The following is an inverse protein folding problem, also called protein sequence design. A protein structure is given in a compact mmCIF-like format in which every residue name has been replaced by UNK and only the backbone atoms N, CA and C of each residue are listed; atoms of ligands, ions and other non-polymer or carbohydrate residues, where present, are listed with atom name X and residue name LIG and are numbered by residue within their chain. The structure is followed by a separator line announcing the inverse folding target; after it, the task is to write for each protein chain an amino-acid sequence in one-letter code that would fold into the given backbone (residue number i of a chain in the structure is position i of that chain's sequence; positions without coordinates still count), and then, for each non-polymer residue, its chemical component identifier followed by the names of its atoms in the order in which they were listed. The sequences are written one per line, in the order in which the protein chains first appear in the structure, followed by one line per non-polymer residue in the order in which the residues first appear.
data_IF_351616864592
#
_entry.id   IF_351616864592
#
_cell.length_a   1.000
_cell.length_b   1.000
_cell.length_c   1.000
_cell.angle_alpha   90.00
_cell.angle_beta   90.00
_cell.angle_gamma   90.00
#
_symmetry.space_group_name_H-M   'P 1'
#
loop_
_entity.id
_entity.type
_entity.pdbx_description
1 polymer ?
#
# COMPACT_ATOMS: atom_id res chain seq x y z
N UNK A 1 -75.72 6.63 -1.62
CA UNK A 1 -74.76 6.62 -1.18
C UNK A 1 -73.99 7.73 -1.73
N UNK A 2 -73.79 8.93 -0.65
CA UNK A 2 -72.69 9.38 -0.91
C UNK A 2 -71.04 9.66 -0.62
N UNK A 3 -70.67 10.09 -1.01
CA UNK A 3 -69.20 10.43 -0.67
C UNK A 3 -68.41 11.95 -1.60
N UNK A 4 -68.41 12.84 -0.07
CA UNK A 4 -67.69 13.90 -0.42
C UNK A 4 -66.66 14.42 -0.13
N UNK A 5 -66.29 15.17 -1.34
CA UNK A 5 -64.62 15.94 -0.76
C UNK A 5 -63.65 15.84 0.08
N UNK A 6 -62.38 15.40 -0.31
CA UNK A 6 -61.58 16.56 0.31
C UNK A 6 -60.11 16.72 -0.46
N UNK A 7 -59.24 17.65 -0.91
CA UNK A 7 -58.24 17.92 -1.49
C UNK A 7 -57.65 18.64 -0.15
N UNK A 8 -56.58 17.76 0.02
CA UNK A 8 -55.67 18.10 1.46
C UNK A 8 -54.04 18.69 0.62
N UNK A 9 -54.27 20.08 0.67
CA UNK A 9 -52.60 20.53 0.87
C UNK A 9 -51.41 20.23 1.30
N UNK A 10 -50.43 20.15 0.46
CA UNK A 10 -49.24 19.96 1.69
C UNK A 10 -49.07 20.55 2.84
N UNK A 11 -48.14 20.38 3.91
CA UNK A 11 -47.71 20.64 5.52
C UNK A 11 -47.06 21.24 5.29
N UNK A 12 -46.96 22.68 5.33
CA UNK A 12 -45.71 23.77 5.53
C UNK A 12 -44.43 23.40 6.67
N UNK A 13 -43.39 23.35 6.52
CA UNK A 13 -41.96 23.58 6.86
C UNK A 13 -41.98 24.13 8.41
N UNK A 14 -41.45 24.05 9.13
CA UNK A 14 -40.98 25.36 10.23
C UNK A 14 -39.25 25.55 9.59
N UNK A 15 -39.50 27.19 9.50
CA UNK A 15 -38.11 26.86 9.49
C UNK A 15 -37.38 27.24 10.31
N UNK A 16 -35.91 26.81 9.92
CA UNK A 16 -35.04 26.47 11.38
C UNK A 16 -34.49 27.85 11.79
N UNK A 17 -34.14 27.95 13.53
CA UNK A 17 -33.92 28.76 14.45
C UNK A 17 -32.85 29.87 13.58
N UNK A 18 -33.04 31.00 13.42
CA UNK A 18 -31.70 32.09 13.02
C UNK A 18 -30.75 31.36 14.27
N UNK A 19 -29.96 30.94 13.52
CA UNK A 19 -28.07 30.87 14.56
C UNK A 19 -28.14 32.37 14.84
N UNK A 20 -27.88 32.52 16.14
CA UNK A 20 -28.13 33.50 17.02
C UNK A 20 -26.38 33.74 16.45
N UNK A 21 -25.88 34.97 15.70
CA UNK A 21 -24.63 35.08 15.72
C UNK A 21 -24.14 35.89 17.44
N UNK A 22 -23.31 35.04 18.07
CA UNK A 22 -23.24 35.18 19.35
C UNK A 22 -21.91 36.19 19.40
N UNK A 23 -21.84 37.20 18.31
CA UNK A 23 -20.80 38.26 18.97
C UNK A 23 -21.19 39.29 18.99
N UNK A 24 -22.61 39.61 20.31
CA UNK A 24 -22.79 40.74 20.44
C UNK A 24 -22.42 40.78 22.08
N UNK A 25 -21.34 41.18 22.68
CA UNK A 25 -20.74 41.29 24.07
C UNK A 25 -21.60 42.30 24.74
N UNK A 26 -22.33 41.52 25.44
CA UNK A 26 -23.85 42.02 26.09
C UNK A 26 -22.86 42.00 27.96
N UNK A 27 -22.26 43.29 28.08
CA UNK A 27 -21.54 43.49 29.57
C UNK A 27 -22.60 43.35 30.50
N UNK A 28 -22.47 42.36 31.16
CA UNK A 28 -23.34 42.71 32.33
C UNK A 28 -23.56 43.96 33.42
N UNK A 29 -24.81 44.13 33.78
CA UNK A 29 -25.20 45.30 34.36
C UNK A 29 -23.59 45.53 35.71
N UNK A 30 -23.02 44.65 35.92
CA UNK A 30 -22.33 44.82 37.12
C UNK A 30 -21.07 44.09 36.51
N UNK A 31 -19.32 44.77 36.94
CA UNK A 31 -18.66 44.59 36.84
C UNK A 31 -18.13 43.18 37.40
N UNK A 32 -18.47 43.09 38.22
CA UNK A 32 -18.37 41.55 38.91
C UNK A 32 -18.54 40.53 38.21
N UNK A 33 -20.12 41.26 38.03
CA UNK A 33 -20.65 39.41 37.07
C UNK A 33 -19.60 39.47 35.64
N UNK A 34 -19.33 41.20 34.95
CA UNK A 34 -18.73 40.51 33.72
C UNK A 34 -17.64 39.85 33.82
N UNK A 35 -16.86 39.83 34.97
CA UNK A 35 -15.76 39.39 35.60
C UNK A 35 -15.72 37.45 35.93
N UNK A 36 -16.67 37.46 36.44
CA UNK A 36 -17.55 35.46 36.46
C UNK A 36 -17.39 35.56 35.35
N UNK A 37 -18.52 36.43 33.95
CA UNK A 37 -18.54 35.52 32.73
C UNK A 37 -17.30 35.28 32.25
N UNK A 38 -16.37 36.58 32.33
CA UNK A 38 -14.65 36.32 31.35
C UNK A 38 -14.58 35.09 32.15
N UNK A 39 -14.28 34.54 33.65
CA UNK A 39 -13.61 33.16 33.89
C UNK A 39 -14.27 31.95 32.99
N UNK A 40 -15.53 32.03 33.29
CA UNK A 40 -16.88 31.03 32.89
C UNK A 40 -16.61 30.73 31.16
N UNK A 41 -16.65 31.80 30.76
CA UNK A 41 -15.66 32.00 29.04
C UNK A 41 -14.82 31.46 28.74
N UNK A 42 -13.94 31.54 29.67
CA UNK A 42 -12.59 30.71 29.41
C UNK A 42 -12.16 29.39 29.88
N UNK A 43 -12.81 29.31 31.07
CA UNK A 43 -12.90 27.19 31.72
C UNK A 43 -13.64 26.45 30.63
N UNK A 44 -14.03 27.54 29.50
CA UNK A 44 -15.36 26.16 28.84
C UNK A 44 -14.39 26.07 27.42
N UNK A 45 -13.69 25.13 26.93
CA UNK A 45 -13.05 24.85 26.20
C UNK A 45 -13.72 25.28 24.70
N UNK A 46 -13.45 25.80 23.42
CA UNK A 46 -14.02 26.31 21.88
C UNK A 46 -14.56 24.67 21.44
N UNK A 47 -14.20 24.10 21.90
CA UNK A 47 -14.86 22.19 21.18
C UNK A 47 -15.33 21.52 22.62
N UNK A 48 -16.42 20.74 22.40
CA UNK A 48 -16.66 19.27 23.08
C UNK A 48 -15.84 18.27 23.00
N UNK A 49 -15.35 17.80 24.03
CA UNK A 49 -14.82 16.54 23.79
C UNK A 49 -14.68 15.36 23.12
N UNK A 50 -16.06 15.73 22.94
CA UNK A 50 -16.63 14.51 22.01
C UNK A 50 -16.40 14.97 21.14
N UNK A 51 -16.19 15.73 19.94
CA UNK A 51 -16.15 16.49 18.66
C UNK A 51 -14.37 15.94 18.31
N UNK A 52 -13.90 15.74 18.93
CA UNK A 52 -12.01 15.43 18.97
C UNK A 52 -12.08 14.29 19.23
N UNK A 53 -11.86 13.45 18.00
CA UNK A 53 -11.37 11.97 17.41
C UNK A 53 -10.13 11.71 17.90
N UNK A 54 -10.09 10.85 19.13
CA UNK A 54 -8.90 10.44 19.91
C UNK A 54 -7.84 10.15 18.83
N UNK A 55 -6.39 10.78 18.41
CA UNK A 55 -5.50 10.19 17.35
C UNK A 55 -5.58 8.84 18.22
N UNK A 56 -5.19 8.23 17.63
CA UNK A 56 -5.27 6.51 17.83
C UNK A 56 -3.60 6.63 16.99
N UNK A 57 -2.36 6.36 17.54
CA UNK A 57 -0.96 5.96 16.87
C UNK A 57 -1.35 4.71 16.80
N UNK A 58 -1.36 4.59 14.98
CA UNK A 58 -0.76 3.37 14.51
C UNK A 58 0.27 2.82 14.51
N UNK A 59 0.79 2.17 14.77
CA UNK A 59 2.02 1.69 14.69
C UNK A 59 2.45 1.08 13.39
N UNK A 60 3.80 1.25 13.22
CA UNK A 60 4.10 0.76 11.67
C UNK A 60 3.97 -0.64 11.17
N UNK A 61 4.34 -1.66 12.58
CA UNK A 61 4.01 -2.95 12.51
C UNK A 61 2.45 -3.35 12.45
N UNK A 62 1.50 -2.53 12.98
CA UNK A 62 0.00 -2.84 12.38
C UNK A 62 0.20 -2.52 11.10
N UNK A 63 0.38 -1.29 10.62
CA UNK A 63 0.00 -1.17 9.11
C UNK A 63 0.74 -2.28 8.63
N UNK A 64 1.87 -2.92 8.66
CA UNK A 64 2.11 -3.68 7.77
C UNK A 64 1.48 -5.37 8.20
N UNK A 65 1.49 -5.02 9.21
CA UNK A 65 -0.14 -6.57 9.09
C UNK A 65 -1.50 -6.17 8.23
N UNK A 66 -1.66 -4.62 8.10
CA UNK A 66 -3.11 -4.56 7.53
C UNK A 66 -2.72 -4.30 5.79
N UNK A 67 -1.49 -4.07 5.46
CA UNK A 67 -1.38 -4.07 3.95
C UNK A 67 -1.33 -5.66 3.26
N UNK A 68 -1.12 -6.74 4.65
CA UNK A 68 -0.46 -7.87 4.07
C UNK A 68 -2.20 -8.80 3.14
N UNK A 69 -1.90 -9.21 2.20
CA UNK A 69 -2.96 -9.43 1.35
C UNK A 69 -3.65 -10.70 1.39
N UNK A 70 -2.89 -11.92 2.43
CA UNK A 70 -3.23 -13.26 2.36
C UNK A 70 -2.71 -12.74 4.43
N UNK A 71 -4.23 -13.32 5.04
CA UNK A 71 -4.07 -13.76 6.15
C UNK A 71 -4.01 -14.75 7.00
N UNK A 72 -2.48 -15.22 7.19
CA UNK A 72 -2.06 -16.37 8.04
C UNK A 72 -2.97 -17.13 8.68
N UNK A 73 -3.72 -16.26 9.46
CA UNK A 73 -3.95 -16.90 10.75
C UNK A 73 -5.84 -16.97 10.55
N UNK A 74 -6.22 -17.01 9.52
CA UNK A 74 -7.45 -17.03 9.30
C UNK A 74 -7.00 -18.11 7.99
N UNK A 75 -6.08 -17.99 7.48
CA UNK A 75 -5.79 -19.06 6.19
C UNK A 75 -6.62 -18.37 5.03
N UNK A 76 -7.43 -17.25 4.84
CA UNK A 76 -8.00 -16.34 3.51
C UNK A 76 -7.11 -15.33 3.31
N UNK A 77 -7.48 -15.32 1.87
CA UNK A 77 -6.60 -13.54 1.58
C UNK A 77 -8.66 -12.55 1.84
N UNK A 78 -7.76 -11.52 2.48
CA UNK A 78 -8.30 -9.92 3.28
C UNK A 78 -8.82 -9.85 1.58
N UNK A 79 -8.50 -9.60 0.50
CA UNK A 79 -9.26 -8.92 -0.81
C UNK A 79 -10.46 -10.45 -1.27
N UNK A 80 -11.86 -9.73 -0.99
CA UNK A 80 -13.00 -10.69 -1.21
C UNK A 80 -12.75 -11.19 -2.39
N UNK A 81 -12.75 -10.68 -3.25
CA UNK A 81 -12.96 -11.06 -4.95
C UNK A 81 -11.71 -12.13 -5.02
N UNK A 82 -11.11 -11.92 -4.61
CA UNK A 82 -9.40 -12.76 -4.91
C UNK A 82 -9.53 -13.74 -3.94
N UNK A 83 -10.36 -14.11 -3.01
CA UNK A 83 -11.08 -15.11 -1.93
C UNK A 83 -11.78 -16.24 -2.74
N UNK A 84 -12.72 -15.48 -3.33
CA UNK A 84 -14.32 -16.14 -4.11
C UNK A 84 -13.57 -16.60 -5.09
N UNK A 85 -12.38 -15.99 -6.16
CA UNK A 85 -12.24 -16.34 -7.05
C UNK A 85 -10.80 -17.96 -6.70
N UNK A 86 -10.15 -17.77 -5.69
CA UNK A 86 -9.66 -19.02 -5.11
C UNK A 86 -10.47 -20.14 -4.48
N UNK A 87 -11.81 -19.94 -3.90
CA UNK A 87 -12.73 -20.61 -3.14
C UNK A 87 -13.48 -21.43 -4.11
N UNK A 88 -13.57 -20.67 -5.76
CA UNK A 88 -14.39 -21.17 -6.57
C UNK A 88 -13.62 -21.99 -7.81
N UNK A 89 -11.96 -22.01 -7.56
CA UNK A 89 -11.29 -23.11 -8.46
C UNK A 89 -10.67 -24.51 -7.73
N UNK A 90 -10.53 -23.90 -6.16
CA UNK A 90 -10.56 -24.99 -5.26
C UNK A 90 -11.77 -25.99 -5.05
N UNK A 91 -13.35 -25.27 -5.31
CA UNK A 91 -14.47 -26.12 -5.46
C UNK A 91 -14.70 -26.91 -7.06
N UNK A 92 -14.12 -26.22 -7.92
CA UNK A 92 -14.10 -26.82 -9.26
C UNK A 92 -12.99 -28.20 -9.36
N UNK A 93 -11.85 -27.83 -8.90
CA UNK A 93 -10.91 -28.89 -8.77
C UNK A 93 -11.56 -29.88 -7.64
N UNK A 94 -11.62 -29.79 -6.54
CA UNK A 94 -12.35 -31.00 -5.80
C UNK A 94 -13.28 -31.72 -6.28
N UNK A 95 -14.25 -31.11 -7.02
CA UNK A 95 -15.46 -31.87 -8.16
C UNK A 95 -14.61 -32.61 -9.01
N UNK A 96 -13.90 -31.97 -9.52
CA UNK A 96 -13.11 -33.17 -10.68
C UNK A 96 -12.43 -34.00 -9.91
N UNK A 97 -11.52 -34.03 -8.94
CA UNK A 97 -11.30 -35.39 -8.37
C UNK A 97 -11.83 -36.02 -7.83
N UNK A 98 -13.11 -35.66 -7.36
CA UNK A 98 -14.02 -36.64 -6.66
C UNK A 98 -14.60 -37.50 -7.98
N UNK A 99 -14.94 -36.55 -8.93
CA UNK A 99 -15.58 -36.98 -10.44
C UNK A 99 -14.39 -38.10 -10.95
N UNK A 100 -12.96 -37.91 -11.00
CA UNK A 100 -12.19 -38.72 -11.41
C UNK A 100 -11.97 -40.23 -10.63
N UNK A 101 -12.36 -39.74 -9.38
CA UNK A 101 -12.13 -41.16 -7.83
C UNK A 101 -12.97 -41.76 -8.22
N UNK A 102 -14.90 -41.42 -8.95
CA UNK A 102 -15.68 -41.74 -8.73
C UNK A 102 -15.47 -42.84 -10.42
N UNK A 103 -14.92 -42.26 -11.14
CA UNK A 103 -14.66 -43.22 -12.36
C UNK A 103 -13.79 -44.42 -12.44
N UNK A 104 -12.67 -43.70 -11.32
CA UNK A 104 -11.25 -44.87 -11.29
C UNK A 104 -12.17 -46.18 -10.29
N UNK A 105 -12.98 -45.55 -9.86
CA UNK A 105 -13.54 -46.92 -8.79
C UNK A 105 -14.77 -47.84 -9.99
N UNK A 106 -15.36 -47.20 -11.13
CA UNK A 106 -16.26 -47.58 -11.87
C UNK A 106 -15.19 -48.35 -12.37
N UNK A 107 -14.12 -48.51 -13.17
CA UNK A 107 -13.50 -48.84 -13.82
C UNK A 107 -12.84 -50.26 -12.65
N UNK A 108 -12.40 -50.34 -11.71
CA UNK A 108 -12.21 -51.56 -11.16
C UNK A 108 -13.15 -52.11 -10.34
N UNK A 109 -14.60 -52.04 -10.17
CA UNK A 109 -15.12 -52.75 -10.25
C UNK A 109 -16.20 -53.46 -11.51
N UNK A 110 -16.62 -54.21 -11.41
CA UNK A 110 -17.31 -55.00 -12.36
C UNK A 110 -18.54 -54.15 -13.08
N UNK A 111 -18.82 -54.27 -13.77
CA UNK A 111 -19.31 -53.31 -14.94
C UNK A 111 -20.78 -53.91 -15.28
N UNK A 112 -20.89 -55.47 -15.25
CA UNK A 112 -22.28 -55.73 -15.27
C UNK A 112 -22.91 -56.66 -14.40
N UNK A 113 -23.99 -57.43 -13.94
CA UNK A 113 -23.93 -58.15 -13.21
C UNK A 113 -24.09 -59.88 -13.87
N UNK A 114 -23.09 -60.43 -13.34
CA UNK A 114 -22.39 -61.76 -14.02
C UNK A 114 -23.71 -62.78 -14.88
N UNK A 115 -24.74 -62.67 -14.28
CA UNK A 115 -26.05 -63.31 -14.32
C UNK A 115 -26.67 -62.91 -15.04
N UNK A 116 -27.32 -62.11 -15.02
CA UNK A 116 -28.12 -60.89 -15.87
C UNK A 116 -27.93 -60.13 -16.98
N UNK A 117 -26.66 -60.31 -16.84
CA UNK A 117 -25.74 -58.55 -17.82
C UNK A 117 -26.14 -58.09 -17.81
N UNK A 118 -27.29 -57.14 -16.67
CA UNK A 118 -27.76 -55.96 -16.89
C UNK A 118 -26.43 -55.03 -16.24
N UNK A 119 -26.35 -53.58 -17.03
CA UNK A 119 -25.36 -53.02 -16.15
C UNK A 119 -25.88 -52.42 -14.49
N UNK A 120 -25.05 -52.88 -13.92
CA UNK A 120 -25.05 -52.62 -12.12
C UNK A 120 -24.77 -50.94 -11.89
N UNK A 121 -24.37 -50.55 -13.00
CA UNK A 121 -24.81 -48.50 -12.37
C UNK A 121 -25.55 -47.85 -13.75
N UNK A 122 -26.70 -47.92 -13.72
CA UNK A 122 -27.61 -47.88 -15.18
C UNK A 122 -27.55 -45.94 -15.26
N UNK A 123 -26.75 -45.21 -16.00
CA UNK A 123 -26.65 -44.12 -16.36
C UNK A 123 -25.28 -43.45 -16.25
N UNK A 124 -24.23 -44.35 -15.75
CA UNK A 124 -22.54 -44.30 -15.50
C UNK A 124 -22.05 -43.47 -16.90
N UNK A 125 -21.91 -42.83 -17.40
CA UNK A 125 -20.63 -42.93 -18.15
C UNK A 125 -19.11 -42.31 -17.85
N UNK A 126 -18.91 -43.60 -18.33
CA UNK A 126 -17.15 -43.30 -18.44
C UNK A 126 -16.66 -41.85 -18.75
N UNK A 127 -16.04 -41.32 -18.29
CA UNK A 127 -15.65 -39.85 -18.63
C UNK A 127 -14.58 -40.01 -20.01
N UNK A 128 -13.78 -40.64 -19.96
CA UNK A 128 -12.62 -41.36 -20.79
C UNK A 128 -13.07 -42.30 -21.81
N UNK A 129 -14.44 -42.94 -21.83
CA UNK A 129 -14.51 -43.87 -22.72
C UNK A 129 -14.81 -42.71 -24.32
N UNK A 130 -13.52 -43.08 -24.84
CA UNK A 130 -13.44 -42.37 -25.97
C UNK A 130 -14.83 -42.50 -26.89
N UNK A 131 -15.63 -42.08 -27.48
CA UNK A 131 -16.31 -42.19 -28.48
C UNK A 131 -16.21 -42.97 -29.55
N UNK A 132 -16.83 -44.20 -29.64
CA UNK A 132 -16.09 -45.35 -30.80
C UNK A 132 -15.98 -43.76 -32.38
N UNK A 133 -14.57 -43.86 -32.51
CA UNK A 133 -14.72 -43.33 -33.63
C UNK A 133 -15.54 -44.00 -34.83
N UNK A 134 -16.15 -43.19 -35.30
CA UNK A 134 -17.27 -43.68 -36.02
C UNK A 134 -16.21 -44.12 -37.79
N UNK A 135 -15.47 -44.86 -37.68
CA UNK A 135 -14.61 -45.01 -39.26
C UNK A 135 -16.25 -45.14 -40.28
N UNK A 136 -15.89 -43.98 -40.80
CA UNK A 136 -16.85 -43.59 -41.81
C UNK A 136 -16.96 -44.44 -43.14
N UNK A 137 -15.95 -45.67 -43.39
CA UNK A 137 -15.37 -46.29 -44.42
C UNK A 137 -15.87 -47.65 -43.75
N UNK A 138 -16.96 -48.14 -43.21
CA UNK A 138 -17.15 -49.65 -42.67
C UNK A 138 -18.99 -49.35 -43.08
N UNK A 139 -18.71 -49.85 -44.37
CA UNK A 139 -20.14 -50.16 -44.91
C UNK A 139 -20.45 -51.28 -44.48
N UNK A 140 -21.55 -51.63 -44.23
CA UNK A 140 -22.54 -52.46 -43.52
C UNK A 140 -22.95 -53.43 -45.22
N UNK A 141 -22.00 -54.30 -45.20
CA UNK A 141 -22.27 -55.36 -46.06
C UNK A 141 -23.00 -56.20 -45.48
N UNK A 142 -24.26 -55.76 -45.29
CA UNK A 142 -25.19 -56.76 -44.81
C UNK A 142 -26.03 -57.58 -46.38
N UNK A 143 -24.86 -58.40 -46.64
CA UNK A 143 -24.88 -59.66 -47.65
C UNK A 143 -26.59 -60.54 -47.53
N UNK A 144 -27.15 -60.17 -48.10
CA UNK A 144 -28.46 -60.98 -48.09
C UNK A 144 -28.21 -62.80 -47.91
N UNK A 145 -27.26 -63.08 -47.69
CA UNK A 145 -27.06 -64.34 -47.63
C UNK A 145 -25.86 -64.94 -46.85
N UNK A 146 -26.07 -66.02 -46.08
CA UNK A 146 -24.89 -66.69 -45.28
C UNK A 146 -23.97 -67.17 -46.13
N UNK A 147 -22.45 -66.41 -46.21
CA UNK A 147 -21.54 -66.76 -47.19
C UNK A 147 -21.17 -67.94 -46.44
N UNK A 148 -21.43 -68.82 -45.31
CA UNK A 148 -20.60 -70.27 -45.59
C UNK A 148 -21.67 -71.44 -45.85
N UNK A 149 -23.03 -70.96 -46.00
CA UNK A 149 -23.92 -71.78 -45.83
C UNK A 149 -24.76 -71.68 -47.56
N UNK A 150 -24.52 -70.20 -48.28
CA UNK A 150 -25.18 -70.18 -49.54
C UNK A 150 -26.92 -69.60 -49.53
N UNK A 151 -27.13 -69.99 -48.25
CA UNK A 151 -28.38 -69.55 -48.19
C UNK A 151 -29.18 -68.12 -48.14
N UNK A 152 -30.33 -68.15 -49.03
CA UNK A 152 -31.26 -66.55 -48.58
C UNK A 152 -31.29 -66.40 -47.25
N UNK A 153 -30.99 -65.20 -46.73
CA UNK A 153 -32.07 -64.69 -45.44
C UNK A 153 -33.63 -64.07 -45.85
N UNK A 154 -34.32 -65.16 -47.00
CA UNK A 154 -35.70 -64.65 -46.95
C UNK A 154 -36.78 -65.53 -46.16
N UNK A 155 -36.68 -65.09 -44.81
CA UNK A 155 -37.34 -65.97 -43.98
C UNK A 155 -37.45 -65.39 -42.29
N UNK A 156 -37.19 -63.79 -42.29
CA UNK A 156 -38.11 -63.48 -41.27
C UNK A 156 -38.47 -62.26 -41.10
N UNK A 157 -39.69 -61.85 -41.30
CA UNK A 157 -40.62 -60.83 -41.30
C UNK A 157 -40.03 -59.70 -40.84
N UNK A 158 -39.87 -58.89 -42.25
CA UNK A 158 -40.68 -57.05 -42.07
C UNK A 158 -40.73 -56.58 -43.49
N UNK A 159 -41.99 -56.80 -44.06
CA UNK A 159 -42.34 -55.71 -45.32
C UNK A 159 -41.94 -54.37 -45.25
N UNK A 160 -40.39 -53.83 -45.44
CA UNK A 160 -40.77 -52.37 -46.03
C UNK A 160 -41.15 -51.71 -47.11
N UNK A 161 -42.26 -50.92 -47.21
CA UNK A 161 -43.06 -50.81 -48.41
C UNK A 161 -42.07 -50.41 -49.44
N UNK A 162 -42.49 -50.66 -51.11
CA UNK A 162 -41.98 -50.09 -51.87
C UNK A 162 -41.56 -48.23 -51.84
N UNK A 163 -40.30 -47.84 -52.04
CA UNK A 163 -39.88 -46.98 -52.21
C UNK A 163 -39.31 -46.84 -53.91
N UNK A 164 -40.16 -45.93 -54.74
CA UNK A 164 -40.23 -45.62 -55.67
C UNK A 164 -38.32 -45.57 -56.85
N UNK A 165 -37.99 -46.45 -57.67
CA UNK A 165 -36.89 -46.68 -57.87
C UNK A 165 -36.88 -45.22 -58.46
N UNK A 166 -35.39 -44.94 -57.87
CA UNK A 166 -34.93 -43.94 -58.26
C UNK A 166 -33.32 -44.38 -58.56
N UNK A 167 -33.14 -43.55 -60.21
CA UNK A 167 -32.43 -44.49 -60.86
C UNK A 167 -31.16 -44.72 -59.81
N UNK A 168 -30.34 -45.72 -60.15
CA UNK A 168 -29.44 -46.40 -58.99
C UNK A 168 -28.33 -45.07 -59.26
N UNK A 169 -28.10 -43.78 -58.86
CA UNK A 169 -26.77 -42.81 -58.67
C UNK A 169 -25.57 -43.74 -58.71
N UNK A 170 -25.02 -45.10 -59.11
CA UNK A 170 -23.97 -45.73 -58.91
C UNK A 170 -22.97 -44.19 -58.70
N UNK A 171 -22.14 -43.62 -57.47
CA UNK A 171 -21.05 -43.09 -57.99
C UNK A 171 -20.29 -43.00 -58.75
N UNK A 172 -20.04 -41.95 -60.15
CA UNK A 172 -19.79 -41.95 -60.96
C UNK A 172 -18.46 -41.59 -60.38
N UNK A 173 -17.41 -42.38 -60.71
CA UNK A 173 -16.09 -42.22 -60.19
C UNK A 173 -15.13 -41.11 -61.34
N UNK A 174 -15.05 -39.78 -60.89
CA UNK A 174 -14.31 -39.00 -61.58
C UNK A 174 -13.05 -39.16 -62.27
N UNK A 175 -12.20 -40.28 -61.97
CA UNK A 175 -11.19 -40.96 -62.34
C UNK A 175 -11.36 -42.24 -63.00
N UNK A 176 -10.54 -42.61 -63.71
CA UNK A 176 -10.35 -44.01 -64.21
C UNK A 176 -9.11 -44.47 -63.92
N UNK A 177 -9.13 -45.85 -63.07
CA UNK A 177 -8.08 -46.32 -61.90
C UNK A 177 -7.42 -47.09 -62.73
N UNK A 178 -7.75 -47.64 -64.14
CA UNK A 178 -7.03 -48.78 -65.12
C UNK A 178 -6.36 -47.84 -66.28
N UNK A 179 -6.98 -46.26 -66.96
CA UNK A 179 -6.21 -45.22 -67.46
C UNK A 179 -5.73 -44.33 -66.89
N UNK A 180 -6.03 -44.38 -65.67
CA UNK A 180 -5.07 -43.36 -64.47
C UNK A 180 -5.42 -42.13 -65.39
N UNK A 181 -7.04 -41.84 -65.97
CA UNK A 181 -6.94 -40.17 -66.26
C UNK A 181 -8.26 -40.07 -65.37
N UNK A 182 -8.88 -38.85 -66.26
CA UNK A 182 -9.52 -37.84 -65.11
C UNK A 182 -10.72 -38.13 -66.84
N UNK A 183 -12.12 -38.74 -66.31
CA UNK A 183 -12.93 -37.89 -67.38
C UNK A 183 -13.09 -36.87 -68.17
N UNK A 184 -13.21 -35.82 -67.53
CA UNK A 184 -13.33 -34.64 -68.07
C UNK A 184 -12.04 -33.98 -68.08
N UNK A 185 -11.72 -33.12 -68.62
CA UNK A 185 -10.29 -31.98 -69.06
C UNK A 185 -9.00 -32.28 -68.01
N UNK A 186 -8.95 -33.96 -68.59
CA UNK A 186 -7.11 -34.35 -67.68
C UNK A 186 -6.39 -33.72 -66.93
N UNK A 187 -6.10 -33.03 -68.64
CA UNK A 187 -4.69 -32.51 -68.68
C UNK A 187 -4.95 -30.88 -67.49
N UNK A 188 -5.77 -30.41 -67.72
CA UNK A 188 -6.28 -29.19 -67.09
C UNK A 188 -6.00 -29.78 -65.06
N UNK A 189 -7.01 -30.84 -65.01
CA UNK A 189 -6.74 -31.29 -63.49
C UNK A 189 -5.58 -31.95 -62.81
N UNK A 190 -4.76 -32.76 -63.80
CA UNK A 190 -3.47 -33.15 -63.60
C UNK A 190 -2.74 -31.74 -63.25
N UNK A 191 -2.67 -30.67 -63.91
CA UNK A 191 -1.75 -29.59 -63.65
C UNK A 191 -2.20 -28.99 -62.45
N UNK A 192 -3.34 -29.11 -61.88
CA UNK A 192 -4.30 -28.34 -60.80
C UNK A 192 -3.67 -29.08 -59.87
N UNK A 193 -3.96 -30.74 -59.60
CA UNK A 193 -3.42 -31.26 -58.63
C UNK A 193 -2.11 -31.54 -58.65
N UNK A 194 -1.28 -31.20 -59.88
CA UNK A 194 0.03 -31.17 -59.46
C UNK A 194 0.82 -30.26 -58.79
N UNK A 195 -0.01 -29.04 -59.35
CA UNK A 195 0.66 -27.94 -58.66
C UNK A 195 -0.06 -27.89 -56.73
N UNK A 196 -1.26 -28.44 -56.32
CA UNK A 196 -1.88 -29.04 -55.40
C UNK A 196 -0.90 -29.54 -54.50
N UNK A 197 -0.40 -30.15 -55.40
CA UNK A 197 0.73 -31.29 -54.83
C UNK A 197 2.27 -30.82 -54.27
N UNK A 198 2.47 -30.09 -55.67
CA UNK A 198 3.99 -29.45 -55.09
C UNK A 198 3.66 -28.00 -53.84
N UNK A 199 2.18 -27.19 -53.94
CA UNK A 199 1.89 -26.78 -52.58
C UNK A 199 2.06 -27.35 -51.25
N UNK A 200 1.15 -28.56 -51.41
CA UNK A 200 1.02 -29.65 -49.73
C UNK A 200 2.90 -29.90 -49.51
N UNK A 201 3.37 -30.60 -50.52
CA UNK A 201 5.07 -30.62 -50.48
C UNK A 201 5.46 -29.24 -49.85
N UNK A 202 5.58 -28.36 -50.51
CA UNK A 202 6.26 -27.08 -49.56
C UNK A 202 5.68 -27.17 -48.00
N UNK A 203 4.72 -27.00 -48.05
CA UNK A 203 4.14 -26.30 -46.49
C UNK A 203 4.49 -27.76 -46.05
N UNK A 204 4.54 -28.68 -46.28
CA UNK A 204 5.35 -30.17 -45.30
C UNK A 204 6.36 -29.78 -44.78
N UNK A 205 7.49 -29.31 -45.86
CA UNK A 205 8.42 -29.17 -45.81
C UNK A 205 8.83 -27.93 -44.91
N UNK A 206 7.87 -27.02 -45.30
CA UNK A 206 8.83 -25.74 -44.24
C UNK A 206 8.40 -26.28 -42.56
N UNK A 207 7.25 -26.67 -42.42
CA UNK A 207 6.58 -26.72 -41.36
C UNK A 207 7.55 -28.34 -40.64
N UNK A 208 8.20 -28.88 -40.83
CA UNK A 208 9.38 -30.29 -40.57
C UNK A 208 10.74 -29.06 -40.59
N UNK A 209 11.15 -28.20 -41.39
CA UNK A 209 12.48 -27.71 -41.85
C UNK A 209 12.26 -25.98 -41.59
N UNK A 210 12.31 -25.82 -40.24
CA UNK A 210 11.82 -23.62 -40.14
C UNK A 210 13.35 -23.29 -39.96
N UNK A 211 14.32 -23.63 -40.16
CA UNK A 211 16.38 -23.21 -39.67
C UNK A 211 16.88 -24.08 -40.80
N UNK A 212 17.56 -23.56 -41.86
CA UNK A 212 18.73 -23.71 -42.01
C UNK A 212 19.95 -24.05 -41.54
N UNK A 213 20.38 -24.84 -40.67
CA UNK A 213 21.79 -24.98 -40.29
C UNK A 213 22.74 -24.90 -40.98
N UNK A 214 23.03 -24.90 -42.60
CA UNK A 214 24.23 -24.68 -43.15
C UNK A 214 24.46 -23.36 -43.82
N UNK A 215 23.16 -22.71 -43.59
CA UNK A 215 22.97 -21.57 -43.93
C UNK A 215 23.22 -20.45 -42.98
N UNK A 216 22.70 -20.89 -41.56
CA UNK A 216 22.52 -20.12 -40.61
C UNK A 216 21.38 -18.88 -40.43
N UNK A 217 20.11 -19.32 -41.64
CA UNK A 217 19.08 -18.08 -41.51
C UNK A 217 17.92 -19.19 -42.06
N UNK A 218 16.88 -18.41 -41.08
CA UNK A 218 15.70 -19.20 -41.36
C UNK A 218 15.21 -19.85 -42.75
N UNK A 219 14.71 -20.31 -43.43
CA UNK A 219 14.15 -20.97 -44.57
C UNK A 219 13.13 -20.24 -44.93
N UNK A 220 12.33 -19.40 -44.50
CA UNK A 220 11.01 -18.59 -44.69
C UNK A 220 12.09 -17.08 -44.12
N UNK A 221 11.45 -16.10 -45.29
CA UNK A 221 12.15 -15.21 -45.90
C UNK A 221 11.74 -13.57 -44.94
N UNK A 222 10.34 -14.33 -44.98
CA UNK A 222 9.24 -12.91 -43.42
C UNK A 222 9.98 -13.40 -42.28
N UNK A 223 10.33 -14.30 -41.52
CA UNK A 223 10.54 -14.77 -40.54
C UNK A 223 11.79 -14.56 -40.20
N UNK A 224 12.97 -14.43 -41.06
CA UNK A 224 14.40 -13.93 -41.58
C UNK A 224 14.41 -12.66 -41.00
N UNK A 225 13.40 -11.86 -41.33
CA UNK A 225 13.23 -10.76 -41.70
C UNK A 225 12.59 -10.10 -40.19
N UNK A 226 11.79 -10.68 -39.38
CA UNK A 226 11.47 -10.21 -38.05
C UNK A 226 12.44 -10.68 -37.01
N UNK A 227 13.60 -11.58 -37.28
CA UNK A 227 14.19 -12.43 -36.74
C UNK A 227 15.72 -11.37 -36.48
N UNK A 228 15.96 -10.54 -37.54
CA UNK A 228 17.07 -9.74 -37.87
C UNK A 228 16.46 -8.00 -37.05
N UNK A 229 15.52 -7.91 -37.24
CA UNK A 229 14.51 -6.74 -36.69
C UNK A 229 14.71 -6.80 -34.98
N UNK A 230 14.09 -8.01 -34.66
CA UNK A 230 14.12 -8.03 -33.26
C UNK A 230 15.71 -7.78 -32.74
N UNK A 231 16.41 -8.90 -33.46
CA UNK A 231 18.06 -9.16 -33.19
C UNK A 231 18.54 -7.58 -33.12
N UNK A 232 18.68 -6.88 -33.85
CA UNK A 232 18.50 -5.34 -34.18
C UNK A 232 18.22 -4.42 -33.19
N UNK A 233 16.56 -4.63 -32.59
CA UNK A 233 16.36 -3.94 -31.38
C UNK A 233 17.35 -4.55 -29.95
N UNK A 234 17.13 -6.10 -29.90
CA UNK A 234 17.73 -6.09 -28.66
C UNK A 234 19.57 -5.65 -28.64
N UNK A 235 20.01 -5.71 -29.42
CA UNK A 235 21.52 -5.01 -29.77
C UNK A 235 21.36 -3.25 -29.65
N UNK A 236 20.43 -2.91 -29.84
CA UNK A 236 20.05 -1.27 -29.26
C UNK A 236 20.57 -1.48 -27.94
N UNK A 237 19.30 -2.06 -27.52
CA UNK A 237 18.87 -2.42 -26.02
C UNK A 237 20.17 -2.71 -24.90
N UNK A 238 20.87 -3.77 -25.42
CA UNK A 238 21.64 -4.41 -24.87
C UNK A 238 22.97 -3.16 -24.34
N UNK A 239 23.08 -3.51 -22.96
CA UNK A 239 23.87 -2.91 -22.28
C UNK A 239 23.72 -1.40 -21.87
N UNK A 240 22.43 -1.00 -21.92
CA UNK A 240 21.74 0.67 -21.37
C UNK A 240 21.84 0.53 -20.14
N UNK A 241 21.32 -0.74 -19.54
CA UNK A 241 20.96 -1.18 -18.52
C UNK A 241 22.01 -1.46 -17.98
N UNK A 242 23.60 -1.70 -18.50
CA UNK A 242 24.38 -2.09 -17.48
C UNK A 242 25.01 -0.92 -16.13
N UNK A 243 24.72 0.21 -16.44
CA UNK A 243 25.00 1.28 -15.56
C UNK A 243 23.96 1.29 -14.45
N UNK A 244 22.72 0.61 -14.48
CA UNK A 244 21.77 0.49 -13.55
C UNK A 244 22.07 -1.06 -12.38
N UNK A 245 22.83 -1.49 -12.94
CA UNK A 245 23.51 -3.00 -12.35
C UNK A 245 24.56 -2.83 -11.64
N UNK A 246 25.16 -1.75 -11.69
CA UNK A 246 26.45 -0.89 -10.83
C UNK A 246 26.24 -0.84 -9.47
N UNK A 247 27.02 -0.95 -8.39
CA UNK A 247 26.95 -0.40 -6.91
C UNK A 247 26.75 0.69 -7.35
N UNK A 248 25.32 1.16 -6.34
CA UNK A 248 25.27 2.59 -5.99
C UNK A 248 26.26 3.47 -5.75
N UNK A 249 27.68 3.21 -4.87
CA UNK A 249 28.67 4.61 -5.06
C UNK A 249 29.32 4.65 -6.41
N UNK A 250 28.99 3.80 -7.52
CA UNK A 250 29.27 3.53 -9.00
C UNK A 250 28.50 4.30 -9.80
N UNK A 251 26.99 3.77 -9.31
CA UNK A 251 26.07 4.63 -10.23
C UNK A 251 26.14 6.48 -9.92
N UNK A 252 26.15 6.53 -8.85
CA UNK A 252 26.36 7.65 -8.10
C UNK A 252 27.71 8.93 -8.79
N UNK A 253 28.96 7.70 -9.12
CA UNK A 253 29.96 8.54 -9.13
C UNK A 253 29.73 9.74 -10.27
N UNK A 254 30.84 10.41 -10.17
CA UNK A 254 30.72 12.26 -10.49
C UNK A 254 30.87 12.21 -12.16
N UNK A 255 31.87 11.05 -12.42
CA UNK A 255 32.02 10.75 -13.94
C UNK A 255 30.73 9.96 -14.82
N UNK A 256 29.89 9.63 -14.36
CA UNK A 256 28.87 8.86 -14.63
C UNK A 256 27.11 10.03 -14.64
N UNK A 257 27.24 10.86 -13.61
CA UNK A 257 26.29 11.68 -13.22
C UNK A 257 26.61 13.18 -13.98
N UNK A 258 28.07 13.71 -14.55
CA UNK A 258 28.24 14.51 -15.02
C UNK A 258 29.42 14.07 -16.05
N UNK A 259 29.61 15.17 -16.58
CA UNK A 259 30.82 14.57 -17.44
C UNK A 259 32.24 15.65 -16.86
N UNK A 260 33.75 15.14 -16.47
CA UNK A 260 34.36 16.37 -15.45
C UNK A 260 34.76 17.60 -16.94
N UNK A 261 34.93 17.42 -18.03
CA UNK A 261 35.68 17.94 -18.84
C UNK A 261 34.74 18.85 -18.70
N UNK A 262 33.60 18.42 -19.33
CA UNK A 262 32.73 19.82 -20.30
C UNK A 262 31.55 20.52 -19.23
N UNK A 263 31.79 19.78 -18.01
CA UNK A 263 30.55 19.70 -16.85
C UNK A 263 29.26 20.18 -17.55
N UNK A 264 29.33 19.03 -18.71
CA UNK A 264 27.64 18.81 -19.14
C UNK A 264 26.94 17.71 -18.08
N UNK A 265 25.82 17.41 -17.90
CA UNK A 265 25.19 16.34 -16.91
C UNK A 265 24.93 15.52 -17.72
N UNK A 266 25.03 14.31 -17.67
CA UNK A 266 24.74 12.99 -18.32
C UNK A 266 23.46 12.42 -18.02
N UNK A 267 23.44 12.18 -16.46
CA UNK A 267 22.08 11.98 -16.03
C UNK A 267 21.68 13.06 -14.83
N UNK A 268 20.56 13.66 -15.10
CA UNK A 268 19.67 14.68 -14.07
C UNK A 268 19.01 13.62 -13.12
N UNK A 269 18.81 13.38 -13.68
CA UNK A 269 17.73 12.49 -12.27
C UNK A 269 19.14 12.22 -10.91
N UNK A 270 19.75 11.32 -11.30
CA UNK A 270 20.69 10.65 -10.24
C UNK A 270 21.73 12.22 -9.70
N UNK A 271 21.76 13.22 -10.42
CA UNK A 271 22.36 14.44 -10.37
C UNK A 271 21.30 14.90 -8.88
N UNK A 272 20.14 14.96 -8.78
CA UNK A 272 19.26 15.37 -8.39
C UNK A 272 18.75 14.45 -6.93
N UNK A 273 18.95 13.47 -7.18
CA UNK A 273 18.64 12.72 -5.98
C UNK A 273 20.34 12.54 -5.21
N UNK A 274 21.64 12.80 -5.82
CA UNK A 274 22.44 13.22 -5.47
C UNK A 274 22.81 14.41 -3.85
N UNK A 275 22.15 15.22 -4.86
CA UNK A 275 21.87 16.88 -4.33
C UNK A 275 20.94 16.65 -3.09
N UNK A 276 19.84 16.01 -2.80
CA UNK A 276 18.65 15.53 -2.48
C UNK A 276 19.33 15.04 -1.12
N UNK A 277 20.39 14.20 -0.98
CA UNK A 277 21.00 13.43 0.07
C UNK A 277 21.92 14.47 0.77
N UNK A 278 22.48 15.37 -0.21
CA UNK A 278 23.61 16.17 0.73
C UNK A 278 22.45 17.01 1.14
N UNK A 279 21.74 17.72 0.66
CA UNK A 279 20.92 17.84 1.13
C UNK A 279 20.33 18.18 2.60
N UNK A 280 19.70 16.60 2.68
CA UNK A 280 19.26 16.08 3.75
C UNK A 280 20.01 16.30 5.05
N UNK A 281 21.44 15.65 4.37
CA UNK A 281 22.91 15.65 5.89
C UNK A 281 22.62 17.04 6.19
N UNK A 282 23.00 17.67 5.62
CA UNK A 282 22.77 19.03 5.82
C UNK A 282 21.69 19.77 7.16
N UNK A 283 20.58 19.32 6.55
CA UNK A 283 19.38 19.59 7.14
C UNK A 283 19.39 19.28 8.46
N UNK A 284 20.18 17.84 8.17
CA UNK A 284 19.81 17.25 9.59
C UNK A 284 20.95 18.05 10.73
N UNK A 285 21.81 18.13 10.16
CA UNK A 285 23.10 18.49 11.00
C UNK A 285 22.98 19.80 11.98
N UNK A 286 22.22 20.35 10.89
CA UNK A 286 21.25 22.22 11.49
C UNK A 286 20.25 22.27 12.08
N UNK A 287 19.25 21.03 12.36
CA UNK A 287 18.65 20.74 13.20
C UNK A 287 19.09 20.16 14.27
N UNK A 288 19.91 19.67 14.00
CA UNK A 288 20.55 19.44 15.76
C UNK A 288 21.49 20.05 16.04
N UNK A 289 21.89 20.94 15.85
CA UNK A 289 22.55 22.40 16.18
C UNK A 289 21.60 23.36 16.88
N UNK A 290 20.47 23.69 16.04
CA UNK A 290 19.00 24.04 15.99
C UNK A 290 18.49 23.84 17.79
N UNK A 291 18.40 22.15 18.09
CA UNK A 291 18.11 21.65 18.68
C UNK A 291 18.89 21.68 19.98
N UNK A 292 19.88 21.51 20.07
CA UNK A 292 21.08 21.72 21.11
C UNK A 292 21.09 23.12 21.87
N UNK A 293 21.27 24.26 20.45
CA UNK A 293 20.96 25.96 21.13
C UNK A 293 20.02 25.83 21.99
N UNK A 294 18.63 25.60 21.48
CA UNK A 294 17.20 25.51 21.77
C UNK A 294 17.34 25.02 23.62
N UNK A 295 17.98 23.67 23.09
CA UNK A 295 17.92 22.77 24.88
C UNK A 295 18.57 23.85 26.09
N UNK A 296 20.08 24.11 25.37
CA UNK A 296 20.60 25.36 26.37
C UNK A 296 20.19 26.22 27.01
N UNK A 297 19.30 27.38 25.96
CA UNK A 297 18.55 28.05 26.08
C UNK A 297 17.24 27.77 27.30
N UNK A 298 17.04 26.70 26.87
CA UNK A 298 15.46 26.12 28.11
C UNK A 298 16.04 25.55 29.82
N UNK A 299 16.94 25.05 29.63
CA UNK A 299 18.15 25.00 30.74
C UNK A 299 18.64 25.98 31.49
N UNK A 300 19.25 26.94 31.01
CA UNK A 300 19.72 28.18 31.49
C UNK A 300 18.22 28.73 31.97
N UNK A 301 17.44 29.19 31.20
CA UNK A 301 15.56 29.43 32.04
C UNK A 301 15.38 28.68 33.05
N UNK A 302 15.16 27.49 33.01
CA UNK A 302 15.02 26.81 34.10
C UNK A 302 15.89 26.82 35.53
N UNK A 303 17.17 26.82 34.62
CA UNK A 303 18.10 27.54 36.05
C UNK A 303 17.84 28.43 36.77
N UNK A 304 17.65 29.57 36.10
CA UNK A 304 17.42 30.74 36.59
C UNK A 304 16.12 31.12 36.77
N UNK A 305 14.87 29.97 36.31
CA UNK A 305 13.45 30.28 37.24
C UNK A 305 13.33 29.59 38.40
N UNK A 306 14.32 28.67 38.49
CA UNK A 306 14.98 27.82 39.93
C UNK A 306 15.66 28.65 41.09
N UNK A 307 16.38 29.12 40.73
CA UNK A 307 17.24 30.05 41.30
C UNK A 307 16.35 31.01 41.96
N UNK A 308 15.66 32.07 41.57
CA UNK A 308 14.57 32.65 41.88
C UNK A 308 13.70 32.19 42.64
N UNK A 309 13.14 30.50 42.49
CA UNK A 309 11.71 30.33 43.15
C UNK A 309 12.86 30.44 44.74
N UNK A 310 14.45 29.76 44.43
CA UNK A 310 15.25 29.20 45.74
C UNK A 310 15.75 30.77 46.78
N UNK A 311 15.59 31.90 46.03
CA UNK A 311 16.36 33.21 46.59
C UNK A 311 14.71 33.76 47.49
N UNK A 312 13.45 32.93 46.86
CA UNK A 312 12.24 33.69 47.37
C UNK A 312 12.32 32.93 48.94
N UNK A 313 12.68 31.57 49.21
CA UNK A 313 12.42 31.27 50.44
C UNK A 313 13.68 31.44 51.46
N UNK A 314 13.57 32.31 52.44
CA UNK A 314 14.61 32.28 53.60
C UNK A 314 15.46 31.49 54.06
N UNK A 315 16.93 31.01 53.95
CA UNK A 315 17.60 30.11 54.15
C UNK A 315 17.37 30.04 55.80
N UNK A 316 17.38 30.79 56.42
CA UNK A 316 17.72 30.69 58.12
C UNK A 316 15.79 30.02 58.78
N UNK A 317 15.20 29.87 57.89
CA UNK A 317 14.15 28.58 58.25
C UNK A 317 14.77 27.37 58.08
N UNK A 318 15.30 27.08 56.94
CA UNK A 318 16.27 25.46 57.15
C UNK A 318 16.83 25.48 58.19
N UNK A 319 17.92 26.66 58.69
CA UNK A 319 19.03 26.38 59.81
C UNK A 319 18.05 26.33 61.31
N UNK A 320 16.75 27.10 61.34
CA UNK A 320 16.46 26.41 62.45
C UNK A 320 16.01 25.67 63.01
N UNK A 321 15.55 24.22 62.27
CA UNK A 321 15.43 22.83 62.86
C UNK A 321 16.67 22.43 62.84
N UNK A 322 18.07 22.83 63.21
CA UNK A 322 19.66 22.38 62.96
C UNK A 322 19.94 22.91 64.30
N UNK A 323 19.28 24.18 64.94
CA UNK A 323 19.93 24.80 66.40
C UNK A 323 20.21 24.27 67.54
N UNK A 324 19.58 23.15 67.56
CA UNK A 324 19.23 22.31 68.62
C UNK A 324 20.48 21.16 68.90
N UNK A 325 21.05 20.81 68.06
CA UNK A 325 22.05 20.48 67.45
C UNK A 325 22.07 18.53 67.28
N UNK A 326 20.65 18.31 67.61
CA UNK A 326 19.88 16.87 67.40
C UNK A 326 18.42 16.95 66.79
N UNK A 327 17.91 16.42 66.00
CA UNK A 327 16.83 15.40 65.49
C UNK A 327 15.88 15.66 66.79
N UNK A 328 14.95 17.20 66.80
CA UNK A 328 13.56 16.75 67.79
C UNK A 328 12.59 15.73 68.01
N UNK A 329 12.47 15.11 66.51
CA UNK A 329 11.43 13.71 66.94
C UNK A 329 12.58 12.66 66.81
N UNK A 330 13.67 12.37 65.98
CA UNK A 330 14.44 11.32 67.08
C UNK A 330 15.18 11.17 67.62
N UNK A 331 15.64 12.64 68.16
CA UNK A 331 16.60 12.59 69.65
C UNK A 331 17.97 12.06 69.04
N UNK A 332 18.06 12.16 67.41
CA UNK A 332 19.88 11.47 67.37
C UNK A 332 20.35 13.15 67.25
N UNK A 333 21.54 12.81 67.53
CA UNK A 333 22.79 13.86 67.88
C UNK A 333 23.03 14.17 65.68
N UNK A 334 23.14 15.30 65.21
CA UNK A 334 23.64 16.00 64.27
C UNK A 334 25.14 15.42 64.12
N UNK A 335 26.07 15.38 65.32
CA UNK A 335 27.45 15.18 65.18
C UNK A 335 27.77 14.18 66.10
N UNK A 336 28.30 13.25 66.00
CA UNK A 336 29.18 12.36 66.60
C UNK A 336 29.51 10.83 65.80
N UNK A 337 29.37 10.05 66.99
CA UNK A 337 29.77 8.40 65.78
C UNK A 337 28.56 7.98 65.60
N UNK A 338 27.71 8.04 65.84
CA UNK A 338 26.41 7.59 65.55
C UNK A 338 25.24 8.58 65.03
N UNK A 339 25.77 10.08 64.14
CA UNK A 339 25.09 10.90 63.69
C UNK A 339 24.20 10.81 62.72
N UNK A 340 22.57 11.55 62.52
CA UNK A 340 22.06 11.89 61.50
C UNK A 340 22.69 12.25 60.42
N UNK A 341 22.60 12.16 59.36
CA UNK A 341 23.18 13.12 58.29
C UNK A 341 22.20 14.08 58.03
N UNK A 342 22.85 15.52 57.61
CA UNK A 342 22.48 17.08 57.87
C UNK A 342 22.49 16.65 56.10
N UNK A 343 21.13 17.52 55.88
CA UNK A 343 20.65 17.88 54.45
C UNK A 343 20.87 19.05 54.34
N UNK A 344 21.77 19.24 53.42
CA UNK A 344 22.54 20.39 52.83
C UNK A 344 20.92 21.40 52.36
N UNK A 345 21.19 22.24 52.93
CA UNK A 345 20.04 23.38 52.00
C UNK A 345 20.65 23.51 50.71
N UNK A 346 19.29 23.65 49.84
CA UNK A 346 19.55 24.26 48.19
C UNK A 346 19.97 25.90 48.75
N UNK A 347 19.22 26.62 49.73
CA UNK A 347 19.17 27.81 49.72
C UNK A 347 20.20 28.18 49.95
N UNK A 348 20.92 29.76 49.71
CA UNK A 348 22.21 30.22 50.62
C UNK A 348 21.96 31.19 51.24
N UNK A 349 22.75 31.14 51.96
CA UNK A 349 22.83 32.18 53.46
C UNK A 349 22.84 33.29 52.85
N UNK A 350 21.98 34.58 53.61
CA UNK A 350 22.76 35.73 53.34
C UNK A 350 23.90 36.12 53.45
N UNK A 351 24.44 36.39 51.96
CA UNK A 351 26.06 37.13 52.07
C UNK A 351 26.71 38.18 52.44
N UNK A 352 27.53 37.50 53.24
CA UNK A 352 28.88 38.61 54.20
C UNK A 352 28.38 40.00 53.17
N UNK A 353 28.44 41.40 53.87
CA UNK A 353 29.24 42.20 53.41
C UNK A 353 30.40 42.34 52.48
N UNK A 354 31.18 41.38 53.44
CA UNK A 354 32.77 41.40 52.69
C UNK A 354 32.44 40.40 51.47
N UNK A 355 32.02 39.37 51.69
CA UNK A 355 31.43 38.63 50.36
C UNK A 355 30.93 38.96 49.24
N UNK A 356 29.82 39.83 49.47
CA UNK A 356 29.25 40.67 48.35
C UNK A 356 29.93 41.46 48.02
N UNK A 357 31.01 42.52 48.41
CA UNK A 357 32.36 43.20 48.00
C UNK A 357 33.45 42.02 46.72
N UNK A 358 33.83 41.03 47.18
CA UNK A 358 34.33 40.12 46.32
C UNK A 358 33.85 39.63 45.44
N UNK A 359 32.29 38.93 45.58
CA UNK A 359 31.69 38.76 44.32
C UNK A 359 30.89 39.52 43.53
N UNK A 360 31.00 40.60 44.00
CA UNK A 360 30.54 41.95 42.71
C UNK A 360 28.92 42.05 42.39
N UNK A 361 28.19 41.29 43.57
CA UNK A 361 27.01 41.33 43.12
C UNK A 361 25.95 42.44 44.24
N UNK A 362 25.28 42.75 43.15
CA UNK A 362 24.28 44.18 44.06
C UNK A 362 23.57 43.65 44.94
N UNK A 363 23.59 44.80 46.21
CA UNK A 363 22.78 44.24 46.97
C UNK A 363 20.84 44.43 47.40
N UNK A 364 20.62 44.48 46.16
CA UNK A 364 19.15 44.54 46.21
C UNK A 364 18.35 43.52 46.03
N UNK A 365 18.73 42.09 46.54
CA UNK A 365 17.83 40.83 46.48
C UNK A 365 17.62 40.44 47.97
N UNK A 366 18.03 41.62 49.47
CA UNK A 366 17.65 41.67 50.18
C UNK A 366 16.25 41.51 50.49
N UNK A 367 15.44 40.51 50.73
CA UNK A 367 14.44 40.09 51.47
C UNK A 367 14.58 40.47 53.10
N UNK A 368 14.30 41.64 53.21
CA UNK A 368 14.95 42.13 54.73
C UNK A 368 13.42 41.25 55.19
N UNK A 369 13.90 41.00 56.91
CA UNK A 369 12.80 40.32 56.99
C UNK A 369 12.08 41.53 57.85
N UNK A 370 10.63 41.12 57.28
CA UNK A 370 10.19 42.80 57.95
C UNK A 370 9.78 42.94 59.41
N UNK A 371 10.56 43.88 59.53
CA UNK A 371 10.02 44.27 61.13
C UNK A 371 9.13 45.61 61.10
N UNK A 372 8.03 44.91 62.57
CA UNK A 372 6.91 45.78 62.28
C UNK A 372 6.67 47.05 62.02
N UNK A 373 5.67 47.34 61.65
CA UNK A 373 5.08 48.50 61.55
C UNK A 373 5.09 49.90 62.16
N UNK A 374 5.85 50.46 63.05
CA UNK A 374 5.86 51.70 63.93
C UNK A 374 4.98 52.52 62.77
N UNK A 375 4.18 53.27 63.09
CA UNK A 375 2.78 54.41 62.67
C UNK A 375 3.89 55.44 62.37
N UNK A 376 3.65 55.98 61.32
CA UNK A 376 3.80 57.39 60.42
C UNK A 376 3.20 58.04 59.47
N UNK A 377 2.04 58.88 59.56
CA UNK A 377 1.28 59.60 58.14
C UNK A 377 1.99 59.65 57.21
N UNK A 378 1.94 60.22 56.15
CA UNK A 378 1.55 60.96 54.92
C UNK A 378 2.90 61.22 54.31
N UNK A 379 3.03 61.31 53.04
CA UNK A 379 2.40 61.94 51.78
C UNK A 379 2.56 62.13 50.51
N UNK A 380 1.89 62.19 49.39
CA UNK A 380 2.59 62.98 48.11
C UNK A 380 3.02 62.40 47.42
N UNK A 381 2.89 61.64 45.70
CA UNK A 381 3.90 62.02 44.67
C UNK A 381 3.83 60.72 43.21
N UNK A 382 3.25 60.44 42.64
CA UNK A 382 3.20 59.78 41.37
C UNK A 382 4.82 60.41 40.56
N UNK A 383 4.89 59.54 40.18
CA UNK A 383 5.61 59.89 38.27
C UNK A 383 5.94 58.71 38.11
N UNK A 384 5.49 57.99 36.92
CA UNK A 384 6.34 56.50 36.45
C UNK A 384 7.41 57.38 35.01
N UNK A 385 8.47 56.55 34.99
CA UNK A 385 9.23 56.86 34.35
C UNK A 385 8.87 55.86 32.80
N UNK A 386 8.84 56.73 31.87
CA UNK A 386 8.59 55.91 30.09
C UNK A 386 9.50 55.47 30.26
N UNK A 387 9.42 54.21 29.57
CA UNK A 387 10.35 53.39 28.95
C UNK A 387 10.02 52.94 27.12
N UNK A 388 10.23 54.00 26.34
CA UNK A 388 10.36 53.83 25.23
C UNK A 388 11.33 52.34 24.82
N UNK A 389 10.21 51.56 24.23
CA UNK A 389 11.12 50.39 23.38
C UNK A 389 11.12 50.39 22.16
N UNK A 390 12.49 50.60 21.76
CA UNK A 390 12.42 50.98 19.95
C UNK A 390 12.74 49.42 19.70
N UNK A 391 11.88 49.36 18.72
CA UNK A 391 11.90 48.47 17.82
C UNK A 391 12.69 48.65 16.62
N UNK A 392 13.63 47.99 16.43
CA UNK A 392 14.64 47.83 15.06
C UNK A 392 13.97 46.71 14.50
N UNK A 393 13.56 46.37 13.08
CA UNK A 393 13.65 45.06 12.08
C UNK A 393 14.87 44.70 11.59
N UNK A 394 14.90 43.50 10.92
CA UNK A 394 15.86 42.93 10.63
C UNK A 394 16.15 43.32 9.20
N UNK A 395 17.38 43.40 8.67
CA UNK A 395 18.05 44.00 7.15
C UNK A 395 17.43 43.03 6.17
N UNK A 396 16.41 42.67 5.15
CA UNK A 396 16.54 42.37 4.45
C UNK A 396 17.69 42.08 3.06
N UNK A 397 18.41 41.11 3.30
CA UNK A 397 19.80 40.79 1.97
C UNK A 397 19.27 40.80 1.02
N UNK A 398 19.25 41.62 -0.04
CA UNK A 398 18.77 41.76 -1.24
C UNK A 398 19.92 40.89 -1.97
N UNK A 399 19.40 39.73 -2.68
CA UNK A 399 20.24 39.06 -3.75
C UNK A 399 20.55 39.93 -4.90
N UNK A 400 21.07 39.99 -5.77
CA UNK A 400 21.54 40.58 -6.86
C UNK A 400 21.80 39.91 -7.57
N UNK A 401 20.26 39.30 -8.98
CA UNK A 401 20.94 38.51 -9.93
C UNK A 401 21.76 39.26 -10.95
N UNK A 402 22.89 38.83 -11.24
CA UNK A 402 24.22 38.93 -12.62
C UNK A 402 23.38 38.19 -13.38
N UNK A 403 23.10 38.35 -13.93
CA UNK A 403 22.60 38.09 -15.23
C UNK A 403 23.55 38.73 -16.47
N UNK A 404 24.55 37.70 -17.01
CA UNK A 404 25.84 37.93 -17.87
C UNK A 404 26.62 36.56 -18.45
N UNK A 405 26.19 36.71 -19.65
CA UNK A 405 26.95 35.46 -20.66
C UNK A 405 26.92 33.70 -20.26
#
# INVERSE_FOLDING_TARGET
MANVANMHLPPSTPAPPLESSNNRTTYAKTWADDVRNYHAAKSVLPWQPEQQKTVTYVTRHEKAREEREYDVVLGRFRDEDKEQGYQQREGVQLKRDLEKGRAKQLRSIQRFHMISNAPMYPGAKDPTEKKPKQHTNRTKHATDYNIVTNISNTGSSASTPTASVSPSRKPYREFNILTNKYHDRHDDRFEQDAAQAKRLAAQKYFKTRSFDPVRITYVDEDREKEFLSRRHDEQQLHGKDRVLLLPPREQFSEGRVYNILNQRVINPEKLVTMNEKDQRALNKVQKTAYEKKMREVGENQQARDTDLCLNSFAHERHTESQVHGYDVLSNQLYVGRDAKPIAHSRTHAALSAWQTIESGLPVNNRITPKSSPATVRDDVGATKPNILVLDQPPLQVQLEVASAF
#
